data_IF_709451168137
#
_entry.id   IF_709451168137
#
_cell.length_a   1.000
_cell.length_b   1.000
_cell.length_c   1.000
_cell.angle_alpha   90.00
_cell.angle_beta   90.00
_cell.angle_gamma   90.00
#
_symmetry.space_group_name_H-M   'P 1'
#
loop_
_entity.id
_entity.type
_entity.pdbx_description
1 polymer ?
#
# COMPACT_ATOMS: atom_id res chain seq x y z
N UNK A 1 -19.28 -7.86 -15.19
CA UNK A 1 -17.63 -6.58 -14.00
C UNK A 1 -17.24 -5.54 -15.22
N UNK A 2 -17.54 -5.24 -16.84
CA UNK A 2 -17.10 -4.34 -17.28
C UNK A 2 -17.86 -2.83 -16.68
N UNK A 3 -18.50 -2.54 -16.41
CA UNK A 3 -18.89 -1.15 -15.79
C UNK A 3 -18.10 -0.46 -14.52
N UNK A 4 -17.25 -2.17 -13.27
CA UNK A 4 -16.75 -1.97 -12.53
C UNK A 4 -15.19 -1.10 -13.27
N UNK A 5 -14.68 -1.89 -14.19
CA UNK A 5 -13.10 -1.53 -14.92
C UNK A 5 -13.50 0.23 -15.54
N UNK A 6 -14.56 -0.13 -16.21
CA UNK A 6 -15.17 1.48 -16.86
C UNK A 6 -14.84 2.09 -15.35
N UNK A 7 -15.30 2.17 -14.64
CA UNK A 7 -16.02 3.16 -13.08
C UNK A 7 -14.14 3.29 -13.04
N UNK A 8 -13.24 1.83 -12.53
CA UNK A 8 -12.00 2.36 -12.23
C UNK A 8 -11.53 3.22 -13.05
N UNK A 9 -11.36 3.10 -14.40
CA UNK A 9 -10.20 3.49 -15.32
C UNK A 9 -11.06 5.05 -15.31
N UNK A 10 -11.86 5.15 -15.26
CA UNK A 10 -12.12 6.46 -15.07
C UNK A 10 -11.93 7.28 -13.72
N UNK A 11 -12.00 6.53 -12.53
CA UNK A 11 -11.33 7.77 -11.35
C UNK A 11 -10.09 7.94 -11.42
N UNK A 12 -9.34 6.56 -11.77
CA UNK A 12 -7.95 6.68 -12.24
C UNK A 12 -7.63 7.68 -13.15
N UNK A 13 -8.21 7.86 -14.08
CA UNK A 13 -8.04 9.08 -15.21
C UNK A 13 -8.26 10.34 -14.50
N UNK A 14 -9.15 10.33 -13.27
CA UNK A 14 -9.30 11.55 -12.51
C UNK A 14 -8.50 11.90 -11.95
N UNK A 15 -7.31 11.19 -11.20
CA UNK A 15 -6.26 11.42 -10.33
C UNK A 15 -4.97 11.35 -11.32
N UNK A 16 -4.93 10.82 -12.55
CA UNK A 16 -3.77 10.43 -12.99
C UNK A 16 -3.45 11.16 -14.26
N UNK A 17 -4.42 11.08 -15.06
CA UNK A 17 -4.36 11.88 -16.37
C UNK A 17 -4.46 10.47 -17.19
N UNK A 18 -3.77 10.38 -18.46
CA UNK A 18 -3.31 9.83 -19.10
C UNK A 18 -2.20 8.44 -18.96
N UNK A 19 -1.97 8.88 -17.77
CA UNK A 19 -1.72 7.33 -16.82
C UNK A 19 -2.55 6.35 -16.78
N UNK A 20 -3.95 6.47 -16.88
CA UNK A 20 -4.77 5.28 -16.56
C UNK A 20 -4.86 5.14 -17.61
N UNK A 21 -3.82 5.09 -18.93
CA UNK A 21 -4.08 4.13 -20.17
C UNK A 21 -3.66 3.18 -20.27
N UNK A 22 -2.61 2.88 -18.87
CA UNK A 22 -1.76 2.07 -18.40
C UNK A 22 -2.83 0.63 -18.13
N UNK A 23 -3.58 0.92 -17.06
CA UNK A 23 -4.83 0.10 -16.44
C UNK A 23 -5.87 -0.24 -18.05
N UNK A 24 -6.03 0.35 -18.41
CA UNK A 24 -7.52 0.41 -19.24
C UNK A 24 -6.90 -0.70 -20.37
N UNK A 25 -5.41 -0.91 -20.99
CA UNK A 25 -5.42 -1.45 -21.98
C UNK A 25 -4.23 -2.46 -21.24
N UNK A 26 -4.18 -2.47 -20.00
CA UNK A 26 -3.63 -3.83 -19.28
C UNK A 26 -4.69 -5.46 -19.76
N UNK A 27 -3.52 -6.09 -20.31
CA UNK A 27 -4.19 -7.49 -20.75
C UNK A 27 -4.65 -8.53 -19.48
N UNK A 28 -4.67 -8.27 -18.15
CA UNK A 28 -5.07 -8.81 -17.41
C UNK A 28 -6.78 -8.55 -17.24
N UNK A 29 -7.20 -6.99 -17.27
CA UNK A 29 -8.25 -6.54 -17.36
C UNK A 29 -9.16 -7.81 -18.97
N UNK A 30 -8.39 -8.02 -20.12
CA UNK A 30 -9.58 -8.77 -21.56
C UNK A 30 -9.27 -10.04 -20.53
N UNK A 31 -7.87 -10.97 -19.69
CA UNK A 31 -7.94 -12.36 -19.59
C UNK A 31 -8.40 -12.67 -18.02
N UNK A 32 -9.13 -11.63 -17.55
CA UNK A 32 -9.78 -12.07 -16.00
C UNK A 32 -11.09 -11.36 -15.78
N UNK A 33 -10.98 -10.38 -16.72
CA UNK A 33 -13.05 -10.02 -16.08
C UNK A 33 -13.92 -10.97 -16.00
N UNK A 34 -13.91 -12.23 -16.65
CA UNK A 34 -14.99 -12.91 -16.34
C UNK A 34 -14.90 -14.07 -15.44
N UNK A 35 -13.60 -14.07 -15.03
CA UNK A 35 -13.10 -15.21 -14.09
C UNK A 35 -13.99 -15.52 -12.67
N UNK A 36 -13.72 -13.88 -12.50
CA UNK A 36 -14.16 -13.46 -10.79
C UNK A 36 -15.20 -11.68 -10.21
N UNK A 37 -15.26 -11.90 -9.42
CA UNK A 37 -15.64 -10.83 -8.81
C UNK A 37 -14.52 -9.83 -8.51
N UNK A 38 -13.28 -9.71 -8.53
CA UNK A 38 -12.20 -9.38 -8.16
C UNK A 38 -12.20 -7.56 -8.82
N UNK A 39 -12.91 -7.45 -9.96
CA UNK A 39 -13.38 -6.07 -10.52
C UNK A 39 -13.98 -5.51 -10.03
N UNK A 40 -14.74 -5.89 -9.04
CA UNK A 40 -15.95 -5.10 -7.79
C UNK A 40 -14.88 -4.68 -6.67
N UNK A 41 -14.06 -5.71 -6.22
CA UNK A 41 -13.15 -5.50 -5.28
C UNK A 41 -12.32 -4.33 -5.68
N UNK A 42 -11.73 -4.04 -6.57
CA UNK A 42 -10.89 -3.12 -7.66
C UNK A 42 -11.41 -1.62 -7.16
N UNK A 43 -12.81 -1.92 -7.86
CA UNK A 43 -13.44 -0.70 -7.99
C UNK A 43 -13.87 -0.10 -6.76
N UNK A 44 -13.91 -0.56 -5.91
CA UNK A 44 -14.36 -0.28 -4.26
C UNK A 44 -13.14 0.15 -3.72
N UNK A 45 -11.73 -0.31 -4.01
CA UNK A 45 -10.13 0.00 -3.23
C UNK A 45 -10.11 1.21 -4.25
N UNK A 46 -10.29 1.40 -5.53
CA UNK A 46 -9.88 2.92 -5.83
C UNK A 46 -11.22 4.02 -5.68
N UNK A 47 -12.23 3.31 -5.44
CA UNK A 47 -13.40 4.39 -5.59
C UNK A 47 -12.51 4.99 -3.53
N UNK A 48 -12.03 4.23 -2.52
CA UNK A 48 -11.23 4.55 -1.36
C UNK A 48 -10.34 5.18 -1.84
N UNK A 49 -9.27 5.24 -2.29
CA UNK A 49 -8.39 5.79 -2.89
C UNK A 49 -8.18 7.28 -3.83
N UNK A 50 -9.62 7.51 -4.45
CA UNK A 50 -10.32 8.27 -5.32
C UNK A 50 -10.49 9.59 -3.67
N UNK A 51 -11.63 8.94 -2.97
CA UNK A 51 -12.10 9.56 -1.49
C UNK A 51 -11.13 10.16 -0.63
N UNK A 52 -9.95 9.31 -0.63
CA UNK A 52 -8.68 9.76 -0.25
C UNK A 52 -8.32 10.82 -0.48
N UNK A 53 -8.13 11.12 -2.17
CA UNK A 53 -7.29 12.02 -3.11
C UNK A 53 -8.18 13.13 -2.25
N UNK A 54 -9.66 13.49 -2.06
CA UNK A 54 -10.37 14.44 -2.02
C UNK A 54 -10.71 14.73 -0.37
N UNK A 55 -9.28 14.20 0.41
CA UNK A 55 -9.61 14.23 2.00
C UNK A 55 -10.68 14.02 2.63
N UNK A 56 -11.31 13.14 2.35
CA UNK A 56 -12.28 12.34 2.17
C UNK A 56 -12.06 10.91 3.07
N UNK A 57 -11.67 10.90 4.74
CA UNK A 57 -10.97 10.18 5.46
C UNK A 57 -12.19 9.23 5.84
N UNK A 58 -12.74 9.52 6.74
CA UNK A 58 -14.12 8.83 6.69
C UNK A 58 -15.24 7.89 5.78
N UNK A 59 -14.95 8.62 4.56
CA UNK A 59 -15.51 7.64 3.13
C UNK A 59 -14.29 6.64 2.99
N UNK A 60 -12.92 7.17 3.03
CA UNK A 60 -11.90 5.94 2.75
C UNK A 60 -12.28 4.44 3.16
N UNK A 61 -12.49 5.28 4.97
CA UNK A 61 -12.14 3.74 5.91
C UNK A 61 -13.63 2.66 5.63
N UNK A 62 -14.97 3.49 5.07
CA UNK A 62 -16.12 3.14 4.91
C UNK A 62 -15.57 2.00 3.43
N UNK A 63 -15.00 2.88 2.12
CA UNK A 63 -14.91 2.00 0.84
C UNK A 63 -14.37 0.75 1.53
N UNK A 64 -13.04 0.90 1.78
CA UNK A 64 -12.07 0.06 2.10
C UNK A 64 -12.58 -0.67 2.82
N UNK A 65 -13.72 -0.64 4.04
CA UNK A 65 -14.87 -1.69 4.73
C UNK A 65 -15.38 -2.74 3.39
N UNK A 66 -16.01 -1.94 3.04
CA UNK A 66 -16.74 -2.11 1.85
C UNK A 66 -15.79 -3.39 0.90
N UNK A 67 -14.85 -3.08 0.22
CA UNK A 67 -13.98 -3.70 -0.39
C UNK A 67 -13.74 -5.07 0.20
N UNK A 68 -13.49 -4.61 2.03
CA UNK A 68 -12.88 -5.85 3.01
C UNK A 68 -14.10 -7.13 3.42
N UNK A 69 -14.69 -6.74 2.86
CA UNK A 69 -16.32 -7.24 3.18
C UNK A 69 -16.56 -8.35 1.71
N UNK A 70 -16.29 -7.56 0.57
CA UNK A 70 -15.75 -8.49 -0.44
C UNK A 70 -15.11 -9.16 -0.67
N UNK A 71 -13.87 -8.67 -0.28
CA UNK A 71 -12.11 -9.40 -0.11
C UNK A 71 -11.30 -9.03 0.97
N UNK A 72 -10.79 -10.11 1.36
CA UNK A 72 -10.06 -9.17 2.75
C UNK A 72 -9.15 -8.40 2.40
N UNK A 73 -8.68 -8.47 1.28
CA UNK A 73 -7.36 -7.24 1.17
C UNK A 73 -7.21 -6.17 0.64
N UNK A 74 -8.63 -4.98 1.02
CA UNK A 74 -8.21 -3.33 0.72
C UNK A 74 -8.75 -3.34 2.99
N UNK A 75 -9.03 -4.30 3.59
CA UNK A 75 -9.02 -3.81 5.23
C UNK A 75 -7.42 -3.78 5.47
N UNK A 76 -6.89 -4.02 4.72
CA UNK A 76 -4.92 -4.13 5.40
C UNK A 76 -4.75 -2.50 5.18
N UNK A 77 -5.43 -1.76 4.13
CA UNK A 77 -5.04 -0.36 4.19
C UNK A 77 -5.89 0.49 4.98
N UNK A 78 -6.35 -0.01 5.91
CA UNK A 78 -6.92 0.77 7.18
C UNK A 78 -5.69 1.10 8.08
N UNK A 79 -4.66 0.23 8.51
CA UNK A 79 -3.80 0.50 9.05
C UNK A 79 -2.71 1.48 8.60
N UNK A 80 -2.53 1.77 7.31
CA UNK A 80 -1.83 2.75 6.93
C UNK A 80 -2.27 3.99 6.65
N UNK A 81 -3.66 3.95 6.41
CA UNK A 81 -4.51 5.17 6.92
C UNK A 81 -4.39 6.04 8.07
N UNK A 82 -4.79 5.08 9.06
CA UNK A 82 -4.67 5.37 10.61
C UNK A 82 -3.47 6.13 10.86
N UNK A 83 -2.23 5.24 10.29
CA UNK A 83 -1.14 5.86 10.67
C UNK A 83 -0.67 7.23 9.91
N UNK A 84 -1.59 7.38 8.54
CA UNK A 84 -1.65 8.50 8.18
C UNK A 84 -2.28 9.33 8.65
N UNK A 85 -3.18 9.75 9.88
CA UNK A 85 -3.18 10.35 9.94
C UNK A 85 -3.28 10.70 11.73
N UNK A 86 -2.71 9.68 12.39
CA UNK A 86 -1.55 10.27 13.87
C UNK A 86 -0.05 11.18 13.05
N UNK A 87 0.35 10.81 11.72
CA UNK A 87 1.20 10.95 11.28
C UNK A 87 1.12 12.86 11.22
N UNK A 88 0.04 13.08 11.22
CA UNK A 88 -0.52 14.74 10.54
C UNK A 88 -0.54 15.40 12.00
N UNK A 89 -0.35 14.19 13.33
CA UNK A 89 -0.97 14.50 14.50
C UNK A 89 -2.07 15.06 14.57
N UNK A 90 -3.38 14.52 13.62
CA UNK A 90 -4.73 14.55 14.28
C UNK A 90 -5.26 13.04 14.44
N UNK A 91 -4.94 12.77 16.07
CA UNK A 91 -5.24 11.72 16.45
C UNK A 91 -6.96 11.54 16.68
N UNK A 92 -7.78 12.75 16.16
CA UNK A 92 -9.00 12.49 16.63
C UNK A 92 -9.57 11.77 15.42
N UNK A 93 -8.82 11.98 14.09
CA UNK A 93 -9.57 11.50 13.08
C UNK A 93 -8.64 10.07 12.90
N UNK A 94 -7.20 9.77 13.61
CA UNK A 94 -7.42 8.36 13.04
C UNK A 94 -8.33 7.35 14.17
N UNK A 95 -8.65 7.92 15.28
CA UNK A 95 -9.61 7.14 16.19
C UNK A 95 -10.65 7.30 15.28
N UNK A 96 -11.12 8.48 14.72
CA UNK A 96 -12.27 8.61 13.42
C UNK A 96 -12.38 7.23 12.45
N UNK A 97 -11.15 7.32 11.86
CA UNK A 97 -10.94 6.19 10.96
C UNK A 97 -11.38 4.66 11.49
N UNK A 98 -10.52 4.39 12.97
CA UNK A 98 -10.84 3.21 13.28
C UNK A 98 -12.24 3.25 13.62
N UNK A 99 -13.09 4.31 14.46
CA UNK A 99 -14.61 3.55 14.98
C UNK A 99 -15.56 3.74 13.60
N UNK A 100 -14.85 4.58 12.43
CA UNK A 100 -15.91 4.32 11.19
C UNK A 100 -15.47 3.18 10.27
N UNK A 101 -14.30 2.46 10.41
CA UNK A 101 -14.29 0.91 10.02
C UNK A 101 -15.22 -0.05 10.61
N UNK A 102 -15.21 -0.26 12.11
CA UNK A 102 -15.80 -0.98 13.18
C UNK A 102 -17.54 -0.99 12.63
N UNK A 103 -17.85 0.21 12.83
CA UNK A 103 -19.11 0.71 12.90
C UNK A 103 -19.50 0.33 11.93
N UNK A 104 -19.00 0.79 10.42
CA UNK A 104 -19.72 -0.10 8.68
C UNK A 104 -19.24 -1.35 8.73
N UNK A 105 -18.13 -2.04 9.06
CA UNK A 105 -18.02 -3.56 9.44
C UNK A 105 -19.60 -4.37 9.85
N UNK A 106 -19.69 -3.84 11.19
CA UNK A 106 -20.39 -4.28 11.94
C UNK A 106 -22.17 -4.25 11.31
N UNK A 107 -22.33 -2.47 10.37
CA UNK A 107 -23.23 -2.44 10.25
C UNK A 107 -23.65 -3.25 9.10
N UNK A 108 -22.69 -4.05 8.07
CA UNK A 108 -23.01 -4.37 7.04
C UNK A 108 -23.16 -6.22 7.55
N UNK A 109 -22.21 -6.35 8.58
CA UNK A 109 -21.99 -8.37 8.78
C UNK A 109 -22.77 -8.48 10.00
N UNK A 110 -23.04 -7.65 10.95
CA UNK A 110 -24.31 -8.07 11.91
C UNK A 110 -24.91 -8.58 12.03
N UNK A 111 -25.84 -8.14 10.42
CA UNK A 111 -26.83 -9.25 10.41
C UNK A 111 -26.91 -10.75 10.10
N UNK A 112 -26.27 -10.52 9.42
CA UNK A 112 -25.53 -11.91 8.70
C UNK A 112 -24.98 -12.98 10.26
N UNK A 113 -24.20 -12.47 11.19
CA UNK A 113 -23.74 -12.88 12.51
C UNK A 113 -24.67 -13.78 12.93
N UNK A 114 -25.67 -12.19 13.09
CA UNK A 114 -27.35 -12.86 14.57
C UNK A 114 -27.37 -14.00 14.06
N UNK A 115 -28.04 -14.37 13.00
CA UNK A 115 -28.87 -14.61 12.06
C UNK A 115 -28.42 -16.61 11.47
N UNK A 116 -26.96 -15.79 11.10
CA UNK A 116 -26.46 -17.16 10.77
C UNK A 116 -24.73 -17.35 10.80
N UNK A 117 -24.76 -17.33 12.15
CA UNK A 117 -22.94 -17.59 12.32
C UNK A 117 -21.95 -18.28 11.50
N UNK A 118 -22.40 -19.43 11.57
CA UNK A 118 -21.65 -20.69 10.79
C UNK A 118 -21.89 -20.37 9.48
N UNK A 119 -22.94 -19.46 9.26
CA UNK A 119 -23.03 -19.47 7.26
C UNK A 119 -21.66 -18.29 7.18
N UNK A 120 -22.04 -16.82 7.87
CA UNK A 120 -20.73 -16.06 7.92
C UNK A 120 -19.61 -16.93 8.30
N UNK A 121 -18.87 -17.78 9.04
CA UNK A 121 -17.71 -17.68 9.32
C UNK A 121 -16.74 -19.16 8.25
N UNK A 122 -18.03 -19.37 7.45
CA UNK A 122 -17.69 -20.78 6.49
C UNK A 122 -16.82 -20.15 5.46
N UNK A 123 -17.05 -18.64 5.17
CA UNK A 123 -16.02 -18.21 3.77
C UNK A 123 -14.22 -18.40 4.64
N UNK A 124 -14.21 -17.72 5.35
CA UNK A 124 -12.89 -17.74 6.61
C UNK A 124 -12.71 -19.16 6.54
N UNK A 125 -13.43 -20.10 7.42
CA UNK A 125 -13.12 -21.72 7.38
C UNK A 125 -12.49 -22.36 5.95
N UNK A 126 -12.93 -21.99 5.30
CA UNK A 126 -12.94 -22.47 3.80
C UNK A 126 -11.11 -22.08 4.07
N UNK A 127 -11.11 -20.34 3.75
CA UNK A 127 -9.95 -20.28 3.66
C UNK A 127 -8.19 -21.08 4.43
N UNK A 128 -9.17 -21.13 5.45
CA UNK A 128 -8.06 -21.74 6.45
C UNK A 128 -7.48 -22.61 6.04
N UNK A 129 -8.48 -23.71 5.96
CA UNK A 129 -8.28 -25.36 5.62
C UNK A 129 -8.19 -25.12 4.13
N UNK A 130 -7.45 -24.51 3.37
CA UNK A 130 -7.32 -24.46 1.95
C UNK A 130 -6.06 -25.00 1.86
N UNK A 131 -5.58 -25.70 1.01
CA UNK A 131 -4.46 -26.11 1.37
C UNK A 131 -3.54 -25.87 -0.10
N UNK A 132 -2.05 -25.62 0.37
CA UNK A 132 -1.88 -25.49 -0.90
C UNK A 132 -1.00 -26.34 -1.90
N UNK A 133 -1.46 -26.30 -2.77
CA UNK A 133 -2.05 -27.34 -3.88
C UNK A 133 -1.55 -26.88 -5.17
N UNK A 134 -1.46 -27.90 -6.27
CA UNK A 134 -0.93 -27.89 -7.63
C UNK A 134 -1.71 -26.37 -8.56
N UNK A 135 -2.85 -27.01 -8.09
CA UNK A 135 -3.72 -25.40 -8.34
C UNK A 135 -3.45 -23.88 -7.54
N UNK A 136 -2.59 -24.08 -6.57
CA UNK A 136 -2.46 -22.12 -5.85
C UNK A 136 -1.68 -21.57 -6.39
N UNK A 137 -0.90 -22.09 -7.45
CA UNK A 137 0.63 -21.11 -8.09
C UNK A 137 1.15 -20.27 -7.03
N UNK A 138 1.16 -20.88 -5.73
CA UNK A 138 2.33 -20.29 -4.62
C UNK A 138 3.17 -20.53 -4.76
N UNK A 139 4.30 -20.17 -4.19
CA UNK A 139 5.69 -20.58 -4.01
C UNK A 139 5.69 -21.94 -3.25
N UNK A 140 4.79 -21.55 -2.10
CA UNK A 140 4.65 -23.27 -1.31
C UNK A 140 4.48 -24.25 -1.75
N UNK A 141 3.10 -24.34 -3.10
CA UNK A 141 3.55 -25.93 -3.55
C UNK A 141 4.45 -25.69 -4.64
N UNK A 142 5.08 -24.86 -5.37
CA UNK A 142 5.97 -25.17 -6.16
C UNK A 142 7.68 -25.47 -5.89
N UNK A 143 7.45 -24.85 -4.20
CA UNK A 143 9.09 -24.45 -3.54
C UNK A 143 9.29 -25.37 -2.38
N UNK A 144 8.36 -25.10 -1.99
CA UNK A 144 8.61 -25.97 -0.24
C UNK A 144 6.99 -26.85 -0.09
N UNK A 145 6.91 -27.90 -0.77
CA UNK A 145 6.16 -28.90 -0.64
C UNK A 145 6.09 -30.03 0.64
N UNK A 146 7.01 -30.12 1.01
CA UNK A 146 7.05 -30.82 2.12
C UNK A 146 6.73 -30.43 3.24
N UNK A 147 6.36 -29.04 3.63
CA UNK A 147 5.90 -28.39 4.58
C UNK A 147 4.27 -28.67 4.80
N UNK A 148 3.70 -29.01 5.65
CA UNK A 148 2.29 -29.56 5.73
C UNK A 148 1.70 -28.18 6.11
N UNK A 149 0.34 -28.39 5.56
CA UNK A 149 -0.26 -26.97 5.82
C UNK A 149 -0.78 -26.60 7.34
N UNK A 150 -0.64 -27.30 8.44
CA UNK A 150 -0.84 -26.80 9.89
C UNK A 150 0.89 -25.57 10.02
N UNK A 151 2.13 -26.21 9.56
CA UNK A 151 2.61 -25.57 9.63
C UNK A 151 3.12 -23.87 8.83
N UNK A 152 2.19 -24.11 7.38
CA UNK A 152 1.82 -23.38 6.70
C UNK A 152 1.02 -22.09 7.42
N UNK A 153 -0.34 -22.79 8.21
CA UNK A 153 -0.98 -22.10 8.95
C UNK A 153 -0.43 -21.20 10.05
N UNK A 154 1.15 -21.59 10.93
CA UNK A 154 1.61 -20.93 11.69
C UNK A 154 2.52 -19.69 10.71
N UNK A 155 3.31 -19.86 9.85
CA UNK A 155 4.05 -19.61 9.19
C UNK A 155 3.84 -18.30 8.21
N UNK A 156 2.95 -18.78 7.93
CA UNK A 156 2.48 -17.24 6.52
C UNK A 156 1.41 -16.08 7.29
N UNK A 157 0.96 -16.61 8.42
CA UNK A 157 0.34 -15.22 9.56
C UNK A 157 1.84 -14.61 9.88
N UNK A 158 2.66 -15.25 10.37
CA UNK A 158 3.85 -14.58 10.85
C UNK A 158 4.44 -13.52 9.35
N UNK A 159 5.14 -14.41 8.99
CA UNK A 159 5.74 -13.38 7.75
C UNK A 159 4.53 -12.16 6.78
N UNK A 160 3.33 -12.37 7.17
CA UNK A 160 2.49 -11.22 6.56
C UNK A 160 2.70 -9.96 7.61
N UNK A 161 2.82 -10.96 9.20
CA UNK A 161 2.54 -9.29 10.17
C UNK A 161 3.94 -9.26 10.37
N UNK A 162 5.08 -9.60 9.83
CA UNK A 162 6.26 -9.13 9.81
C UNK A 162 6.67 -7.99 8.64
N UNK A 163 5.99 -8.52 7.48
CA UNK A 163 6.08 -7.70 6.22
C UNK A 163 5.48 -6.71 6.34
N UNK A 164 4.49 -6.40 6.96
CA UNK A 164 3.16 -5.34 7.10
C UNK A 164 3.81 -4.19 7.89
N UNK A 165 4.55 -4.81 9.23
CA UNK A 165 5.10 -3.89 10.27
C UNK A 165 6.44 -3.23 9.81
N UNK A 166 7.58 -4.28 8.57
CA UNK A 166 8.15 -3.26 7.97
C UNK A 166 7.66 -2.31 7.46
N UNK A 167 6.85 -3.21 6.09
CA UNK A 167 5.90 -1.53 5.29
C UNK A 167 5.66 -0.86 6.09
N UNK A 168 5.02 -0.61 7.00
CA UNK A 168 4.18 0.48 8.25
C UNK A 168 5.75 1.26 8.53
N UNK A 169 6.50 0.80 9.24
CA UNK A 169 7.44 1.30 9.73
C UNK A 169 8.31 1.90 9.05
N UNK A 170 8.51 1.38 7.76
CA UNK A 170 9.44 1.98 6.65
C UNK A 170 8.43 3.63 6.22
N UNK A 171 7.27 3.47 6.15
CA UNK A 171 6.32 4.50 5.94
C UNK A 171 6.67 5.32 6.83
N UNK A 172 6.46 5.33 8.31
CA UNK A 172 6.61 6.17 9.33
C UNK A 172 8.11 6.81 9.23
N UNK A 173 8.88 6.03 8.82
CA UNK A 173 10.59 6.21 8.84
C UNK A 173 10.56 7.26 8.06
N UNK A 174 9.92 6.88 6.78
CA UNK A 174 10.30 8.01 5.63
C UNK A 174 9.11 8.96 5.82
N UNK A 175 8.29 9.33 5.96
CA UNK A 175 7.86 10.65 6.17
C UNK A 175 8.49 11.46 7.78
N UNK A 176 8.99 10.79 8.60
CA UNK A 176 9.98 11.53 9.20
C UNK A 176 10.69 12.24 8.60
N UNK A 177 11.88 11.36 7.97
CA UNK A 177 13.20 11.93 7.23
C UNK A 177 13.03 12.82 6.23
N UNK A 178 11.97 13.02 5.27
CA UNK A 178 11.79 13.84 4.17
C UNK A 178 10.90 15.18 4.33
N UNK A 179 10.03 15.21 5.76
CA UNK A 179 9.36 15.60 6.20
C UNK A 179 7.96 15.76 5.28
N UNK A 180 7.86 14.67 5.10
CA UNK A 180 6.47 14.31 4.05
C UNK A 180 5.53 13.87 4.97
N UNK A 181 4.38 14.17 4.41
CA UNK A 181 3.08 13.22 4.75
C UNK A 181 3.47 11.86 4.17
N UNK A 182 2.32 11.16 5.20
CA UNK A 182 3.01 9.64 5.55
C UNK A 182 2.38 8.88 3.94
N UNK A 183 3.30 8.14 3.42
CA UNK A 183 3.22 7.39 2.17
C UNK A 183 2.09 6.29 2.19
N UNK A 184 0.61 7.02 2.60
CA UNK A 184 -0.28 5.63 2.27
C UNK A 184 -0.38 4.65 1.36
N UNK A 185 -0.30 5.07 0.04
CA UNK A 185 -0.55 4.45 -1.26
C UNK A 185 0.60 3.68 -1.72
N UNK A 186 2.26 4.01 -1.46
CA UNK A 186 3.19 3.42 -1.28
C UNK A 186 2.90 2.27 -0.22
N UNK A 187 2.47 2.20 1.23
CA UNK A 187 2.36 1.15 1.89
C UNK A 187 1.48 0.46 1.86
N UNK A 188 0.34 0.44 1.45
CA UNK A 188 -0.67 -0.01 1.31
C UNK A 188 -0.01 -1.40 -0.49
N UNK A 189 0.28 -0.43 -1.09
CA UNK A 189 0.58 -1.37 -2.06
C UNK A 189 2.03 -2.27 -1.83
N UNK A 190 2.38 -1.42 -1.15
CA UNK A 190 3.75 -2.90 -0.33
C UNK A 190 3.01 -3.76 0.18
N UNK A 191 2.33 -3.46 1.36
CA UNK A 191 1.54 -4.78 1.96
C UNK A 191 0.75 -5.32 0.74
N UNK A 192 -0.28 -5.06 -0.32
CA UNK A 192 -0.32 -5.73 -1.30
C UNK A 192 -0.11 -6.96 -1.76
N UNK A 193 1.20 -6.16 -2.17
CA UNK A 193 2.23 -7.59 -2.86
C UNK A 193 2.99 -8.57 -1.30
N UNK A 194 2.91 -8.16 -0.57
CA UNK A 194 3.82 -9.07 0.76
C UNK A 194 2.51 -10.41 0.70
N UNK A 195 1.39 -9.67 0.52
CA UNK A 195 -0.31 -10.48 1.13
C UNK A 195 0.11 -11.33 -0.39
N UNK A 196 -0.04 -11.06 -1.72
CA UNK A 196 0.40 -11.92 -3.11
C UNK A 196 1.22 -12.82 -2.74
N UNK A 197 2.78 -12.60 -1.99
CA UNK A 197 3.59 -13.35 -2.27
C UNK A 197 3.59 -14.14 -1.05
N UNK A 198 2.91 -14.19 0.41
CA UNK A 198 3.04 -15.16 1.14
C UNK A 198 1.43 -15.53 1.31
N UNK A 199 0.47 -15.45 0.57
CA UNK A 199 -0.93 -15.84 0.61
C UNK A 199 -0.53 -17.57 0.66
N UNK A 200 -1.16 -18.62 0.61
CA UNK A 200 -1.25 -19.88 0.74
C UNK A 200 -1.70 -20.05 -0.75
N UNK A 201 -2.40 -19.77 -1.20
CA UNK A 201 -3.18 -19.27 -2.92
C UNK A 201 -3.44 -18.28 -3.35
N UNK A 202 -2.77 -18.79 -4.63
CA UNK A 202 -2.36 -17.00 -5.37
C UNK A 202 -3.06 -17.84 -6.78
N UNK A 203 -4.12 -16.74 -7.10
CA UNK A 203 -4.95 -17.11 -8.24
C UNK A 203 -4.34 -15.82 -9.15
N UNK A 204 -4.34 -17.08 -10.84
CA UNK A 204 -3.80 -15.65 -11.61
C UNK A 204 -4.40 -13.96 -11.79
N UNK A 205 -5.62 -14.24 -11.38
CA UNK A 205 -6.33 -12.84 -12.00
C UNK A 205 -6.24 -12.11 -10.37
N UNK A 206 -5.46 -12.22 -9.14
CA UNK A 206 -4.67 -11.23 -8.54
C UNK A 206 -3.40 -10.12 -9.37
N UNK A 207 -3.64 -10.35 -10.03
CA UNK A 207 -2.79 -9.67 -11.38
C UNK A 207 -3.75 -7.96 -11.58
N UNK A 208 -4.90 -8.66 -11.43
CA UNK A 208 -5.77 -6.92 -11.23
C UNK A 208 -5.96 -6.40 -10.12
N UNK A 209 -5.78 -6.51 -9.01
CA UNK A 209 -5.67 -5.68 -7.22
C UNK A 209 -4.22 -4.91 -7.37
N UNK A 210 -3.24 -5.20 -8.56
CA UNK A 210 -2.18 -4.57 -8.39
C UNK A 210 -2.12 -3.39 -9.51
N UNK A 211 -2.68 -3.76 -10.79
CA UNK A 211 -2.90 -2.31 -11.80
C UNK A 211 -3.30 -1.37 -11.27
N UNK A 212 -3.96 -0.64 -10.59
CA UNK A 212 -4.13 0.62 -10.09
C UNK A 212 -2.68 1.14 -9.43
N UNK A 213 -2.18 0.53 -8.88
CA UNK A 213 -0.76 0.92 -8.19
C UNK A 213 0.05 1.08 -8.83
N UNK A 214 0.10 0.43 -10.27
CA UNK A 214 1.53 0.61 -11.03
C UNK A 214 0.79 2.26 -11.94
N UNK A 215 -0.78 2.36 -11.83
CA UNK A 215 -0.59 4.17 -12.58
C UNK A 215 -0.33 4.82 -10.81
N UNK A 216 -1.34 4.64 -10.44
CA UNK A 216 -1.23 5.59 -8.88
C UNK A 216 0.57 5.47 -8.45
N UNK A 217 1.04 5.13 -8.48
CA UNK A 217 2.47 5.28 -8.39
C UNK A 217 3.65 5.41 -9.81
N UNK A 218 4.53 6.27 -9.38
CA UNK A 218 5.29 6.89 -10.19
C UNK A 218 7.10 5.47 -10.38
N UNK A 219 6.32 4.50 -11.05
CA UNK A 219 7.12 3.38 -11.02
C UNK A 219 7.70 3.63 -12.67
N UNK A 220 8.85 3.23 -13.30
CA UNK A 220 9.78 2.88 -14.39
C UNK A 220 7.96 2.07 -15.34
N UNK A 221 8.25 2.55 -16.49
CA UNK A 221 7.32 1.38 -17.02
C UNK A 221 7.78 0.26 -17.39
N UNK A 222 9.46 -0.11 -17.19
CA UNK A 222 9.77 -1.47 -17.65
C UNK A 222 9.46 -2.53 -15.94
N UNK A 223 9.06 -2.38 -15.21
CA UNK A 223 8.93 -2.96 -14.17
C UNK A 223 7.07 -3.30 -14.11
N UNK A 224 6.14 -2.50 -15.02
CA UNK A 224 4.50 -2.77 -15.29
C UNK A 224 5.11 -3.92 -16.42
N UNK A 225 5.73 -3.55 -17.37
CA UNK A 225 5.82 -4.51 -18.46
C UNK A 225 6.12 -5.70 -17.45
N UNK A 226 7.53 -6.12 -17.15
CA UNK A 226 7.92 -7.45 -16.60
C UNK A 226 7.14 -8.04 -16.01
N UNK A 227 6.40 -7.45 -14.77
CA UNK A 227 5.05 -8.18 -14.05
C UNK A 227 4.20 -8.94 -14.74
N UNK A 228 3.20 -7.71 -16.47
CA UNK A 228 2.83 -8.39 -16.86
C UNK A 228 2.93 -9.62 -18.12
N UNK A 229 4.69 -9.49 -18.38
CA UNK A 229 5.21 -10.66 -19.03
C UNK A 229 5.35 -11.94 -18.44
N UNK A 230 5.52 -11.75 -17.07
CA UNK A 230 5.39 -12.86 -16.09
C UNK A 230 3.65 -13.62 -15.98
N UNK A 231 2.84 -12.51 -16.18
CA UNK A 231 1.50 -12.69 -15.57
C UNK A 231 0.81 -13.43 -17.34
N UNK A 232 1.79 -12.67 -18.36
CA UNK A 232 0.93 -13.42 -19.56
C UNK A 232 1.82 -15.15 -19.18
N UNK A 233 2.46 -15.04 -19.08
CA UNK A 233 3.74 -16.84 -19.13
C UNK A 233 2.58 -17.57 -18.05
N UNK A 234 2.25 -16.98 -16.69
CA UNK A 234 1.16 -17.68 -15.90
C UNK A 234 -0.06 -17.89 -16.72
N UNK A 235 -0.45 -17.39 -17.43
CA UNK A 235 -1.96 -17.15 -17.93
C UNK A 235 -1.89 -18.40 -19.24
N UNK A 236 -1.33 -18.37 -20.00
CA UNK A 236 -1.09 -18.99 -21.16
C UNK A 236 -0.20 -20.37 -20.63
N UNK A 237 0.66 -20.05 -19.85
CA UNK A 237 1.37 -21.47 -19.92
C UNK A 237 0.08 -22.42 -18.84
N UNK A 238 -1.04 -21.84 -17.91
CA UNK A 238 -1.43 -22.22 -16.91
C UNK A 238 -2.67 -22.94 -17.34
N UNK A 239 -3.30 -22.56 -18.32
CA UNK A 239 -4.61 -22.87 -19.02
C UNK A 239 -4.00 -23.74 -20.31
N UNK A 240 -2.98 -23.80 -20.74
CA UNK A 240 -2.63 -24.55 -21.81
C UNK A 240 -1.76 -26.09 -20.74
N UNK A 241 -1.69 -25.79 -20.51
CA UNK A 241 -1.04 -27.07 -19.48
C UNK A 241 -2.17 -28.11 -18.46
N UNK A 242 -3.27 -26.93 -18.32
CA UNK A 242 -4.39 -27.71 -17.89
C UNK A 242 -5.18 -28.52 -18.91
N UNK A 243 -4.63 -28.02 -20.37
CA UNK A 243 -5.52 -28.67 -21.28
C UNK A 243 -4.81 -29.63 -21.69
N UNK A 244 -3.29 -29.97 -21.88
CA UNK A 244 -2.43 -30.62 -21.88
C UNK A 244 -2.32 -32.19 -20.57
N UNK A 245 -2.60 -31.29 -19.78
CA UNK A 245 -2.92 -32.48 -18.35
C UNK A 245 -3.91 -33.24 -18.61
N UNK A 246 -5.18 -32.90 -19.46
CA UNK A 246 -5.99 -33.68 -19.77
C UNK A 246 -5.92 -34.49 -20.73
N UNK A 247 -5.13 -34.93 -21.38
CA UNK A 247 -4.12 -35.80 -22.64
C UNK A 247 -3.46 -36.40 -21.94
N UNK A 248 -3.27 -36.22 -20.50
CA UNK A 248 -2.10 -37.05 -19.85
C UNK A 248 -0.09 -36.82 -19.84
N UNK A 249 -0.11 -35.59 -20.78
CA UNK A 249 1.01 -34.75 -20.61
C UNK A 249 1.22 -33.54 -19.82
N UNK A 250 1.63 -34.67 -18.31
CA UNK A 250 2.25 -33.45 -17.57
C UNK A 250 3.63 -32.60 -17.31
N UNK A 251 4.53 -32.46 -18.56
CA UNK A 251 5.40 -31.99 -18.52
C UNK A 251 5.70 -31.46 -20.36
N UNK A 252 6.27 -30.40 -20.12
CA UNK A 252 6.08 -29.28 -21.84
C UNK A 252 6.55 -28.14 -21.61
N UNK A 253 6.46 -27.43 -22.62
CA UNK A 253 6.48 -26.05 -22.40
C UNK A 253 5.89 -25.30 -21.85
N UNK A 254 4.33 -25.76 -22.03
CA UNK A 254 3.34 -25.19 -21.17
C UNK A 254 3.74 -25.43 -19.82
N UNK A 255 3.77 -26.53 -19.33
CA UNK A 255 4.13 -26.28 -17.55
C UNK A 255 5.62 -25.77 -17.45
N UNK A 256 6.48 -25.51 -18.55
CA UNK A 256 7.85 -24.06 -17.81
C UNK A 256 6.96 -23.02 -18.19
N UNK A 257 6.20 -22.45 -18.95
CA UNK A 257 5.91 -21.26 -18.74
C UNK A 257 4.82 -20.54 -18.00
N UNK A 258 4.17 -21.96 -17.30
CA UNK A 258 3.99 -21.16 -16.09
C UNK A 258 4.55 -21.33 -15.06
N UNK A 259 5.45 -22.23 -15.01
CA UNK A 259 6.18 -22.44 -13.64
C UNK A 259 6.94 -20.63 -13.98
N UNK A 260 7.76 -20.58 -15.07
CA UNK A 260 8.52 -19.22 -15.38
C UNK A 260 7.11 -17.56 -15.05
N UNK A 261 5.88 -17.96 -15.02
CA UNK A 261 5.22 -17.18 -14.54
C UNK A 261 4.60 -17.26 -13.10
N UNK A 262 5.00 -18.24 -12.37
CA UNK A 262 5.27 -18.42 -10.87
C UNK A 262 6.28 -17.78 -9.95
N UNK A 263 7.18 -18.09 -10.28
CA UNK A 263 8.42 -17.69 -10.00
C UNK A 263 8.75 -16.23 -10.40
N UNK A 264 8.44 -15.95 -11.85
CA UNK A 264 8.55 -14.80 -11.90
C UNK A 264 7.94 -13.18 -11.42
N UNK A 265 6.73 -14.07 -10.88
CA UNK A 265 5.79 -13.20 -10.41
C UNK A 265 6.19 -13.01 -8.75
N UNK A 266 6.46 -14.14 -8.28
CA UNK A 266 7.24 -13.93 -6.76
C UNK A 266 8.16 -13.43 -6.56
N UNK A 267 9.35 -12.89 -7.40
CA UNK A 267 10.13 -12.18 -7.54
C UNK A 267 9.76 -10.86 -7.71
N UNK A 268 9.14 -10.87 -8.91
CA UNK A 268 8.24 -9.48 -8.64
C UNK A 268 7.78 -8.44 -8.27
N UNK A 269 6.92 -9.74 -7.04
CA UNK A 269 6.44 -8.88 -5.69
C UNK A 269 6.78 -8.42 -4.99
N UNK A 270 8.55 -9.54 -4.45
CA UNK A 270 9.47 -9.04 -3.73
C UNK A 270 10.39 -7.75 -4.00
N UNK A 271 10.56 -7.68 -5.60
CA UNK A 271 11.16 -6.11 -5.77
C UNK A 271 10.13 -5.04 -5.80
N UNK A 272 8.59 -4.93 -6.40
CA UNK A 272 7.84 -4.08 -6.79
C UNK A 272 7.50 -3.63 -5.23
N UNK A 273 7.76 -4.57 -3.65
CA UNK A 273 7.89 -4.21 -2.45
C UNK A 273 8.76 -3.11 -2.05
N UNK A 274 9.46 -3.03 -2.76
CA UNK A 274 10.58 -2.07 -2.33
C UNK A 274 10.68 -0.78 -3.37
N UNK A 275 10.33 -1.31 -4.53
CA UNK A 275 10.24 -0.34 -5.59
C UNK A 275 8.78 0.49 -5.45
N UNK A 276 7.91 0.11 -4.62
CA UNK A 276 6.45 1.28 -4.49
C UNK A 276 6.83 1.78 -3.06
N UNK A 277 7.46 1.10 -2.14
CA UNK A 277 7.68 2.35 -1.11
C UNK A 277 8.95 3.27 -1.16
N UNK A 278 9.35 3.35 -2.28
CA UNK A 278 10.21 4.08 -2.89
C UNK A 278 9.68 5.12 -4.03
N UNK A 279 8.65 4.88 -4.55
CA UNK A 279 7.88 5.37 -5.73
C UNK A 279 7.49 7.22 -4.88
N UNK A 280 7.38 7.67 -5.77
CA UNK A 280 6.28 8.89 -5.74
C UNK A 280 5.03 8.80 -6.43
N UNK A 281 3.55 9.51 -5.73
CA UNK A 281 2.76 9.26 -5.98
C UNK A 281 2.37 9.99 -7.80
N UNK A 282 1.72 9.28 -8.17
CA UNK A 282 1.42 9.88 -9.89
C UNK A 282 0.66 11.14 -9.85
N UNK A 283 -0.02 11.63 -8.88
CA UNK A 283 -1.24 12.47 -8.19
C UNK A 283 -0.66 13.73 -7.76
N UNK A 284 -1.15 14.48 -7.82
CA UNK A 284 -0.54 15.98 -6.93
C UNK A 284 -1.68 15.78 -5.65
N UNK A 285 -0.73 15.57 -4.55
CA UNK A 285 -1.84 15.50 -3.64
C UNK A 285 -1.50 17.30 -2.43
N UNK A 286 -2.82 17.58 -2.55
CA UNK A 286 -2.78 19.02 -2.08
C UNK A 286 -2.64 19.07 -0.55
N UNK A 287 -1.85 19.45 -0.26
CA UNK A 287 -2.06 19.71 1.35
C UNK A 287 -3.13 19.39 2.20
N UNK A 288 -3.73 19.50 3.19
CA UNK A 288 -4.64 19.56 4.42
C UNK A 288 -4.17 21.10 4.54
N UNK A 289 -5.32 21.84 4.66
CA UNK A 289 -6.00 23.44 4.92
C UNK A 289 -5.06 23.43 6.36
N UNK A 290 -5.25 22.35 7.57
CA UNK A 290 -4.49 22.68 8.66
C UNK A 290 -2.97 22.44 8.66
N UNK A 291 -2.38 21.93 7.68
CA UNK A 291 -0.72 22.03 7.66
C UNK A 291 -0.24 23.10 7.35
N UNK A 292 -1.45 24.09 6.07
CA UNK A 292 -0.77 25.03 6.37
C UNK A 292 -1.13 26.15 7.41
N UNK A 293 -2.05 25.89 8.18
CA UNK A 293 -1.76 26.68 9.24
C UNK A 293 -0.76 26.29 10.26
N UNK A 294 -0.63 25.54 10.54
CA UNK A 294 0.60 24.42 11.28
C UNK A 294 1.92 25.41 11.00
N UNK A 295 2.41 25.36 9.50
CA UNK A 295 3.20 25.19 9.00
C UNK A 295 3.57 27.37 9.39
N UNK A 296 2.37 28.27 9.10
CA UNK A 296 2.00 29.50 9.19
C UNK A 296 2.56 29.60 10.79
N UNK A 297 1.90 28.83 11.26
CA UNK A 297 1.86 29.46 12.90
C UNK A 297 4.13 29.01 13.14
N UNK A 298 4.16 27.98 12.93
CA UNK A 298 5.44 27.90 13.02
C UNK A 298 6.92 28.84 13.06
N UNK A 299 6.35 29.11 11.33
CA UNK A 299 6.98 30.41 10.75
C UNK A 299 7.20 31.66 11.89
N UNK A 300 6.00 31.98 11.85
CA UNK A 300 5.49 33.30 12.98
C UNK A 300 6.05 33.16 14.46
N UNK A 301 6.25 31.58 15.13
CA UNK A 301 7.29 31.61 16.20
C UNK A 301 8.64 32.17 16.08
N UNK A 302 8.95 31.64 14.64
CA UNK A 302 10.37 31.80 14.75
C UNK A 302 10.90 33.06 14.28
N UNK A 303 9.76 33.96 13.87
CA UNK A 303 10.25 35.34 13.42
C UNK A 303 10.31 36.78 14.70
N UNK A 304 8.87 36.33 15.84
CA UNK A 304 9.16 36.77 17.23
C UNK A 304 10.12 36.34 18.07
N UNK A 305 11.40 36.07 17.81
CA UNK A 305 12.27 35.94 18.39
C UNK A 305 13.43 36.83 18.41
N UNK A 306 12.86 37.88 19.69
CA UNK A 306 12.90 39.23 19.74
C UNK A 306 14.81 39.11 20.64
N UNK A 307 16.15 39.80 19.78
CA UNK A 307 16.93 39.78 20.41
C UNK A 307 16.70 40.27 21.61
N UNK A 308 16.98 39.48 22.55
CA UNK A 308 17.52 39.89 24.47
C UNK A 308 18.37 40.77 24.38
N UNK A 309 17.75 42.05 24.78
CA UNK A 309 18.32 43.23 25.73
C UNK A 309 19.57 43.13 26.44
N UNK A 310 20.92 43.58 26.50
CA UNK A 310 21.67 43.95 27.54
C UNK A 310 21.08 44.40 28.94
N UNK A 311 21.35 43.40 29.92
CA UNK A 311 20.78 44.06 31.01
C UNK A 311 21.74 45.08 31.99
N UNK A 312 21.22 45.97 32.54
CA UNK A 312 22.26 47.22 33.43
C UNK A 312 22.62 46.39 34.81
N UNK A 313 24.61 46.68 35.11
CA UNK A 313 24.85 47.19 36.23
C UNK A 313 26.40 46.96 36.21
N UNK A 314 26.73 47.91 36.19
CA UNK A 314 27.84 48.17 37.32
C UNK A 314 29.28 49.04 37.13
N UNK A 315 28.84 50.45 37.27
CA UNK A 315 29.72 51.55 37.46
C UNK A 315 30.26 51.51 39.22
N UNK A 316 31.40 51.04 39.63
CA UNK A 316 32.51 51.83 40.37
C UNK A 316 33.45 50.66 40.52
N UNK A 317 35.06 51.33 40.34
CA UNK A 317 35.55 52.41 40.51
C UNK A 317 37.35 52.51 41.03
N UNK A 318 37.99 53.11 40.52
CA UNK A 318 39.24 53.36 41.34
C UNK A 318 40.53 53.46 39.79
N UNK A 319 40.52 54.99 39.85
CA UNK A 319 41.85 56.00 40.16
C UNK A 319 42.95 54.39 39.79
N UNK A 320 43.73 54.77 39.89
CA UNK A 320 44.73 56.09 39.62
C UNK A 320 45.99 56.14 38.56
N UNK A 321 46.61 56.88 37.81
CA UNK A 321 48.22 57.42 37.87
C UNK A 321 48.91 56.09 36.56
N UNK A 322 49.53 56.30 35.51
CA UNK A 322 50.50 57.89 35.54
C UNK A 322 50.90 57.44 33.92
N UNK A 323 51.70 58.21 33.26
CA UNK A 323 52.65 57.75 32.39
C UNK A 323 52.66 56.93 30.85
N UNK A 324 52.71 58.38 29.51
CA UNK A 324 53.85 58.63 29.10
C UNK A 324 54.65 57.83 28.01
N UNK A 325 54.60 58.01 26.37
CA UNK A 325 55.84 57.98 25.40
C UNK A 325 54.75 56.64 24.40
N UNK A 326 54.45 57.69 23.60
CA UNK A 326 55.19 57.81 22.51
C UNK A 326 55.69 56.80 21.13
N UNK A 327 54.67 57.07 19.90
CA UNK A 327 55.70 56.48 18.91
C UNK A 327 56.33 55.42 18.57
N UNK A 328 55.53 54.73 17.43
CA UNK A 328 55.58 55.51 16.08
C UNK A 328 55.83 54.03 15.00
N UNK A 329 55.38 54.06 14.49
CA UNK A 329 55.37 53.68 12.68
C UNK A 329 55.56 52.32 12.31
N UNK A 330 54.88 52.20 11.20
CA UNK A 330 55.29 51.23 9.67
C UNK A 330 55.93 49.71 9.92
N UNK A 331 55.18 48.44 9.36
CA UNK A 331 55.55 47.71 8.59
C UNK A 331 54.44 47.36 7.97
#
# INVERSE_FOLDING_TARGET
MVPFSLLTTWLLFRMVGWRALLYALAPPLIWYSFHNWDLLVVAATVMAFYAWWKGRIATTAILLVIGGCLKLWPLFFLAPLALSRLHADDRGDAVRVTLTAVGSFMLINAWFVILNFKGWWASYQFQALRDADITSNSIWYWAFRSLDDQTLNRIVPILLALSFTAALAYGWRRANQAEEAYPFLQVSAAILCAFLLFNKAHSPQYALWLLPFFVLLQVRWTWWAGYLAFDAALYVGLFRWYYDRAFGVDFGPAKVAMLAGVWGRAIMLVLLFFVFLRSRPAMEIEPEPDDVAGAESRSEQVDTVTPAQPGPDLAAGAATETGVGSSSTSG
#
